data_IF_551772564822
#
_entry.id   IF_551772564822
#
_cell.length_a   1.000
_cell.length_b   1.000
_cell.length_c   1.000
_cell.angle_alpha   90.00
_cell.angle_beta   90.00
_cell.angle_gamma   90.00
#
_symmetry.space_group_name_H-M   'P 1'
#
loop_
_entity.id
_entity.type
_entity.pdbx_description
1 polymer ?
#
# COMPACT_ATOMS: atom_id res chain seq x y z
N UNK A 1 9.44 3.78 43.88
CA UNK A 1 9.13 5.33 42.64
C UNK A 1 9.76 5.03 41.82
N UNK A 2 9.13 5.37 40.72
CA UNK A 2 8.47 4.28 39.95
C UNK A 2 8.56 3.00 38.82
N UNK A 3 7.55 1.98 39.31
CA UNK A 3 7.49 1.21 38.11
C UNK A 3 7.33 1.48 36.64
N UNK A 4 8.30 1.20 36.03
CA UNK A 4 8.36 1.21 34.28
C UNK A 4 7.22 0.38 33.66
N UNK A 5 6.02 0.47 33.72
CA UNK A 5 4.75 0.02 33.36
C UNK A 5 4.81 -0.13 31.28
N UNK A 6 5.91 -1.61 31.42
CA UNK A 6 5.57 -2.06 29.99
C UNK A 6 4.65 -2.23 29.62
N UNK A 7 3.36 -1.29 29.02
CA UNK A 7 2.55 -1.61 28.37
C UNK A 7 2.98 -2.50 26.94
N UNK A 8 3.00 -4.19 27.82
CA UNK A 8 2.46 -4.96 26.44
C UNK A 8 1.44 -4.87 25.69
N UNK A 9 1.55 -4.25 24.59
CA UNK A 9 0.72 -4.31 23.73
C UNK A 9 0.03 -5.83 23.43
N UNK A 10 -1.79 -6.26 24.00
CA UNK A 10 -1.76 -7.70 23.74
C UNK A 10 -1.82 -7.97 21.95
N UNK A 11 -1.35 -8.88 21.77
CA UNK A 11 -1.16 -9.52 20.38
C UNK A 11 -2.42 -9.37 19.50
N UNK A 12 -3.57 -9.15 20.15
CA UNK A 12 -4.87 -8.78 19.77
C UNK A 12 -5.08 -7.80 19.15
N UNK A 13 -4.60 -6.26 19.54
CA UNK A 13 -4.85 -4.95 19.06
C UNK A 13 -3.94 -4.56 18.17
N UNK A 14 -2.78 -5.27 17.85
CA UNK A 14 -1.88 -4.78 16.37
C UNK A 14 -2.59 -5.25 15.02
N UNK A 15 -3.71 -6.47 15.29
CA UNK A 15 -4.22 -6.64 14.00
C UNK A 15 -5.71 -5.77 14.00
N UNK A 16 -6.35 -4.96 14.24
CA UNK A 16 -6.98 -4.46 14.32
C UNK A 16 -6.58 -2.72 13.90
N UNK A 17 -5.18 -2.14 14.59
CA UNK A 17 -5.44 -0.92 14.23
C UNK A 17 -3.78 -0.37 13.47
N UNK A 18 -3.09 -1.97 12.89
CA UNK A 18 -1.50 -1.33 12.43
C UNK A 18 -1.51 -1.37 11.49
N UNK A 19 -2.46 -1.69 10.72
CA UNK A 19 -2.67 -1.70 9.01
C UNK A 19 -4.01 -2.06 8.38
N UNK A 20 -5.03 -1.09 8.18
CA UNK A 20 -5.90 -1.47 7.44
C UNK A 20 -5.20 -1.28 5.90
N UNK A 21 -4.67 -2.37 5.11
CA UNK A 21 -4.06 -2.24 4.28
C UNK A 21 -4.41 -1.22 2.56
N UNK A 22 -3.38 -0.32 2.85
CA UNK A 22 -3.68 1.01 1.87
C UNK A 22 -3.74 0.16 0.41
N UNK A 23 -5.05 0.20 0.06
CA UNK A 23 -5.61 -0.42 -1.45
C UNK A 23 -5.38 0.83 -2.26
N UNK A 24 -4.15 1.87 -2.04
CA UNK A 24 -4.48 2.85 -2.66
C UNK A 24 -2.83 2.86 -3.14
N UNK A 25 -2.00 3.00 -3.97
CA UNK A 25 -2.72 3.60 -5.57
C UNK A 25 -3.21 2.24 -6.60
N UNK A 26 -4.17 1.41 -6.77
CA UNK A 26 -4.89 0.70 -7.22
C UNK A 26 -3.47 -0.47 -7.79
N UNK A 27 -4.67 -0.93 -9.08
CA UNK A 27 -3.63 -1.86 -10.11
C UNK A 27 -4.14 -1.33 -11.45
N UNK A 28 -2.95 -1.07 -12.27
CA UNK A 28 -2.51 -0.30 -13.54
C UNK A 28 -1.75 -1.73 -14.16
N UNK A 29 -2.55 -2.25 -15.89
CA UNK A 29 -1.91 -2.59 -16.49
C UNK A 29 -2.26 -1.82 -18.15
N UNK A 30 -1.41 -2.24 -18.86
CA UNK A 30 -1.82 -1.49 -20.53
C UNK A 30 -2.85 -2.07 -21.35
N UNK A 31 -3.45 -3.20 -20.41
CA UNK A 31 -4.84 -3.56 -21.13
C UNK A 31 -6.18 -3.16 -20.76
N UNK A 32 -5.35 -2.04 -19.64
CA UNK A 32 -7.21 -1.78 -18.73
C UNK A 32 -7.55 -0.54 -19.44
N UNK A 33 -8.82 -0.64 -20.10
CA UNK A 33 -9.38 0.33 -20.64
C UNK A 33 -9.73 1.58 -20.31
N UNK A 34 -9.23 1.94 -19.34
CA UNK A 34 -9.35 2.81 -18.12
C UNK A 34 -8.39 3.84 -17.79
N UNK A 35 -7.18 3.80 -18.41
CA UNK A 35 -5.55 4.14 -18.55
C UNK A 35 -5.86 5.88 -17.91
N UNK A 36 -6.84 6.81 -18.65
CA UNK A 36 -7.00 7.91 -18.75
C UNK A 36 -8.33 8.44 -17.91
N UNK A 37 -8.81 7.59 -17.88
CA UNK A 37 -10.19 7.55 -16.77
C UNK A 37 -9.99 7.05 -15.21
N UNK A 38 -8.99 6.81 -14.96
CA UNK A 38 -8.84 6.16 -13.94
C UNK A 38 -8.88 7.07 -12.82
N UNK A 39 -9.35 6.62 -11.48
CA UNK A 39 -10.14 6.82 -10.67
C UNK A 39 -8.87 7.76 -9.54
N UNK A 40 -7.20 7.19 -9.73
CA UNK A 40 -6.70 7.57 -9.20
C UNK A 40 -6.00 8.95 -10.26
N UNK A 41 -5.53 9.95 -9.59
CA UNK A 41 -4.74 11.07 -10.32
C UNK A 41 -3.46 10.47 -10.68
N UNK A 42 -2.60 9.61 -9.71
CA UNK A 42 -1.73 8.85 -9.70
C UNK A 42 -1.55 7.61 -11.08
N UNK A 43 -2.53 6.84 -11.16
CA UNK A 43 -2.50 5.87 -12.18
C UNK A 43 -2.39 6.88 -13.61
N UNK A 44 -3.37 7.95 -13.75
CA UNK A 44 -3.22 8.85 -14.40
C UNK A 44 -2.23 9.33 -15.17
N UNK A 45 -1.44 9.84 -13.73
CA UNK A 45 0.29 10.04 -14.74
C UNK A 45 1.33 8.90 -15.15
N UNK A 46 0.93 7.73 -14.31
CA UNK A 46 2.11 6.83 -14.45
C UNK A 46 1.56 6.32 -15.91
N UNK A 47 0.46 6.01 -15.96
CA UNK A 47 -0.14 5.33 -17.67
C UNK A 47 0.37 5.53 -18.65
N UNK A 48 0.93 6.79 -18.45
CA UNK A 48 1.10 7.66 -20.19
C UNK A 48 2.86 7.46 -19.98
N UNK A 49 3.57 6.95 -18.70
CA UNK A 49 5.31 7.81 -19.02
C UNK A 49 6.03 6.70 -19.02
N UNK A 50 7.41 6.37 -19.42
CA UNK A 50 8.28 5.52 -18.95
C UNK A 50 7.88 4.26 -19.74
N UNK A 51 7.52 4.28 -20.56
CA UNK A 51 7.49 2.46 -20.95
C UNK A 51 6.83 1.42 -19.73
N UNK A 52 6.00 1.66 -19.06
CA UNK A 52 5.06 0.59 -18.12
C UNK A 52 4.31 -0.08 -18.72
N UNK A 53 4.52 -1.50 -18.26
CA UNK A 53 3.60 -2.14 -19.12
C UNK A 53 2.62 -2.44 -17.97
N UNK A 54 2.72 -3.24 -16.59
CA UNK A 54 1.86 -3.32 -15.31
C UNK A 54 3.06 -3.27 -14.38
N UNK A 55 1.73 -2.56 -13.25
CA UNK A 55 1.73 -2.32 -12.03
C UNK A 55 0.96 -2.44 -11.18
N UNK A 56 1.28 -3.28 -9.60
CA UNK A 56 -0.01 -3.52 -8.91
C UNK A 56 0.83 -3.19 -7.79
N UNK A 57 0.07 -2.64 -6.69
CA UNK A 57 0.61 -2.96 -5.23
C UNK A 57 0.25 -3.57 -4.32
N UNK A 58 0.79 -4.04 -3.70
CA UNK A 58 0.74 -5.19 -2.76
C UNK A 58 0.75 -5.00 -1.22
N UNK A 59 0.13 -5.15 -0.24
CA UNK A 59 0.05 -5.81 1.26
C UNK A 59 -0.01 -6.95 1.35
N UNK A 60 1.26 -7.25 1.68
CA UNK A 60 0.98 -9.21 2.61
C UNK A 60 1.37 -8.82 4.06
N UNK A 61 0.31 -9.23 4.77
CA UNK A 61 0.43 -9.17 5.97
C UNK A 61 0.68 -10.31 6.64
N UNK A 62 1.99 -10.69 7.45
CA UNK A 62 2.16 -12.09 8.40
C UNK A 62 1.75 -11.56 10.07
N UNK A 63 1.89 -12.31 10.91
CA UNK A 63 1.87 -12.42 12.66
C UNK A 63 2.23 -11.64 13.11
N UNK A 64 3.72 -11.08 12.47
CA UNK A 64 4.50 -10.31 13.31
C UNK A 64 5.14 -9.20 12.66
N UNK A 65 5.09 -9.14 11.10
CA UNK A 65 5.47 -8.36 10.06
C UNK A 65 4.79 -7.93 8.69
N UNK A 66 5.00 -7.44 8.17
CA UNK A 66 4.27 -7.00 6.84
C UNK A 66 5.11 -6.82 5.73
N UNK A 67 4.76 -6.83 4.49
CA UNK A 67 5.28 -5.99 3.42
C UNK A 67 4.59 -5.56 2.90
N UNK A 68 4.81 -4.34 2.28
CA UNK A 68 4.07 -3.35 1.75
C UNK A 68 4.83 -2.54 0.31
N UNK A 69 4.35 -3.04 -0.69
CA UNK A 69 4.88 -2.06 -2.15
C UNK A 69 4.25 -1.84 -2.92
N UNK A 70 5.06 -2.12 -4.30
CA UNK A 70 4.92 -1.60 -5.88
C UNK A 70 5.61 -2.91 -6.65
N UNK A 71 4.92 -3.47 -7.10
CA UNK A 71 5.60 -4.83 -8.26
C UNK A 71 5.08 -3.85 -9.55
N UNK A 72 5.78 -3.81 -10.70
CA UNK A 72 5.79 -3.10 -11.90
C UNK A 72 6.64 -4.06 -12.46
N UNK A 73 6.36 -4.13 -14.16
CA UNK A 73 6.65 -4.49 -15.34
C UNK A 73 7.28 -3.45 -16.28
N UNK A 74 8.40 -2.97 -16.78
CA UNK A 74 8.57 -2.13 -17.55
C UNK A 74 9.54 -2.85 -18.69
N UNK A 75 9.61 -2.46 -19.95
CA UNK A 75 10.47 -2.61 -21.16
C UNK A 75 12.11 -2.76 -20.77
N UNK A 76 12.42 -1.64 -19.89
CA UNK A 76 13.60 -1.64 -18.88
C UNK A 76 15.10 -1.64 -20.16
N UNK A 77 14.52 -0.72 -21.51
CA UNK A 77 15.31 -0.47 -22.46
C UNK A 77 15.93 0.80 -22.08
N UNK A 78 15.09 1.67 -21.24
CA UNK A 78 16.14 3.17 -20.69
C UNK A 78 16.13 3.20 -19.14
N UNK A 79 17.67 3.77 -18.57
CA UNK A 79 17.37 3.85 -17.22
C UNK A 79 16.22 5.20 -16.82
N UNK A 80 16.63 5.85 -17.63
CA UNK A 80 15.52 7.33 -17.42
C UNK A 80 14.15 6.93 -17.11
N UNK A 81 13.73 5.44 -18.63
CA UNK A 81 12.33 5.18 -17.71
C UNK A 81 11.92 4.60 -16.70
N UNK A 82 13.09 3.80 -16.02
CA UNK A 82 13.25 2.66 -15.06
C UNK A 82 13.13 3.88 -13.86
N UNK A 83 14.04 4.93 -13.63
CA UNK A 83 14.15 5.69 -12.95
C UNK A 83 13.33 6.90 -12.64
N UNK A 84 12.27 6.90 -13.97
CA UNK A 84 11.10 8.08 -14.12
C UNK A 84 10.38 7.32 -13.53
N UNK A 85 9.34 5.99 -13.53
CA UNK A 85 8.83 4.97 -12.99
C UNK A 85 8.83 5.14 -12.01
N UNK A 86 9.94 4.88 -11.34
CA UNK A 86 10.53 4.81 -9.52
C UNK A 86 10.08 5.80 -8.98
N UNK A 87 10.33 7.20 -9.29
CA UNK A 87 10.29 8.69 -9.23
C UNK A 87 9.24 8.85 -8.65
N UNK A 88 8.23 8.49 -9.78
CA UNK A 88 6.55 8.75 -9.69
C UNK A 88 6.22 7.92 -8.76
N UNK A 89 6.12 6.38 -7.93
CA UNK A 89 5.83 5.57 -6.98
C UNK A 89 6.76 6.35 -6.00
N UNK A 90 7.83 6.95 -5.52
CA UNK A 90 8.20 7.64 -4.33
C UNK A 90 7.24 9.05 -4.35
N UNK A 91 7.49 9.93 -5.60
CA UNK A 91 6.42 10.42 -5.37
C UNK A 91 5.32 10.44 -4.68
N UNK A 92 4.48 9.51 -4.74
CA UNK A 92 2.86 9.37 -4.65
C UNK A 92 2.94 9.17 -2.95
N UNK A 93 4.36 8.29 -2.53
CA UNK A 93 4.08 7.75 -0.97
C UNK A 93 4.61 8.98 -0.33
N UNK A 94 5.68 9.98 -0.68
CA UNK A 94 5.69 11.02 0.22
C UNK A 94 4.25 12.12 -0.24
N UNK A 95 4.01 12.70 -1.19
CA UNK A 95 2.45 13.08 -1.20
C UNK A 95 1.39 12.33 -0.13
N UNK A 96 1.24 11.17 0.13
CA UNK A 96 0.41 10.76 0.82
C UNK A 96 1.04 10.55 2.22
N UNK A 97 2.50 10.56 2.88
CA UNK A 97 3.19 10.88 4.04
C UNK A 97 2.74 12.35 4.14
N UNK A 98 2.74 13.96 3.82
CA UNK A 98 2.41 14.89 3.67
C UNK A 98 1.32 15.69 3.76
N UNK A 99 0.79 15.12 2.28
CA UNK A 99 -0.46 15.99 1.45
C UNK A 99 -1.82 14.88 1.31
N UNK A 100 -2.05 13.87 1.95
CA UNK A 100 -3.37 12.96 1.30
C UNK A 100 -4.41 14.32 1.92
N UNK A 101 -5.24 13.84 0.80
CA UNK A 101 -6.91 14.96 0.90
C UNK A 101 -7.49 14.01 1.65
N UNK A 102 -8.98 14.13 2.05
CA UNK A 102 -10.30 13.94 2.57
C UNK A 102 -10.48 12.75 1.57
N UNK A 103 -10.94 13.34 0.32
CA UNK A 103 -11.80 13.10 -0.57
C UNK A 103 -10.80 11.68 -1.35
N UNK A 104 -9.47 11.61 -1.41
CA UNK A 104 -8.39 10.49 -1.67
C UNK A 104 -8.59 9.31 -0.64
N UNK A 105 -9.37 9.43 0.74
CA UNK A 105 -9.20 9.12 2.29
C UNK A 105 -11.08 8.41 1.98
N UNK A 106 -11.70 8.88 1.41
CA UNK A 106 -12.72 8.30 1.17
C UNK A 106 -13.17 7.53 0.11
N UNK A 107 -12.16 7.67 -0.76
CA UNK A 107 -11.61 6.85 -2.27
C UNK A 107 -11.41 5.35 -2.15
N UNK A 108 -10.24 5.65 -1.30
CA UNK A 108 -9.56 4.71 -0.90
C UNK A 108 -10.18 3.86 -0.14
N UNK A 109 -11.42 4.47 1.23
CA UNK A 109 -11.80 3.49 2.16
C UNK A 109 -13.71 2.89 1.48
N UNK A 110 -13.52 3.69 0.05
CA UNK A 110 -14.90 3.08 -0.74
C UNK A 110 -14.05 2.00 -1.28
N UNK A 111 -12.63 1.77 -2.20
CA UNK A 111 -12.54 0.26 -2.71
C UNK A 111 -11.81 -0.30 -1.81
N UNK A 112 -11.36 -0.42 -1.22
CA UNK A 112 -11.36 -1.35 0.26
C UNK A 112 -12.46 -2.11 0.51
N UNK A 113 -13.90 -1.43 0.66
CA UNK A 113 -14.77 -2.13 0.91
C UNK A 113 -15.25 -2.96 -0.35
N UNK A 114 -15.36 -2.22 -1.44
CA UNK A 114 -15.69 -3.42 -2.97
C UNK A 114 -14.68 -4.74 -2.81
N UNK A 115 -13.15 -4.34 -2.46
CA UNK A 115 -12.34 -5.55 -2.85
C UNK A 115 -13.05 -6.18 -1.79
N UNK A 116 -12.80 -5.97 -0.26
CA UNK A 116 -13.68 -7.13 0.57
C UNK A 116 -14.53 -7.74 -0.35
N UNK A 117 -15.80 -7.05 -0.06
CA UNK A 117 -17.14 -7.58 -0.31
C UNK A 117 -16.90 -8.38 -1.67
N UNK A 118 -15.79 -8.39 -2.69
CA UNK A 118 -16.02 -9.14 -3.96
C UNK A 118 -15.32 -10.18 -3.52
N UNK A 119 -14.22 -10.62 -2.75
CA UNK A 119 -13.50 -11.35 -2.10
C UNK A 119 -14.35 -12.30 -1.30
N UNK A 120 -15.83 -11.82 -0.92
CA UNK A 120 -16.85 -12.66 0.30
C UNK A 120 -17.75 -12.81 -0.66
N UNK A 121 -17.93 -13.22 -2.15
CA UNK A 121 -19.10 -13.40 -2.76
C UNK A 121 -19.24 -15.06 -2.70
N UNK A 122 -18.39 -15.66 -2.75
CA UNK A 122 -18.96 -17.05 -2.87
C UNK A 122 -18.51 -17.84 -1.53
N UNK A 123 -19.10 -18.40 -1.03
CA UNK A 123 -18.84 -19.71 0.65
C UNK A 123 -17.59 -19.69 0.46
N UNK A 124 -16.64 -20.39 -0.12
CA UNK A 124 -15.66 -20.90 -0.54
C UNK A 124 -14.67 -19.75 -0.03
N UNK A 125 -14.48 -18.46 -0.51
CA UNK A 125 -13.74 -16.99 -0.30
C UNK A 125 -14.15 -16.78 1.45
N UNK A 126 -15.73 -16.71 1.73
CA UNK A 126 -15.82 -16.56 3.03
C UNK A 126 -15.21 -17.46 4.27
N UNK A 127 -15.40 -18.92 4.10
CA UNK A 127 -14.76 -19.62 4.50
C UNK A 127 -13.46 -20.17 5.04
N UNK A 128 -12.85 -18.79 3.89
CA UNK A 128 -11.30 -18.88 3.86
C UNK A 128 -11.15 -17.82 4.58
N UNK A 129 -11.68 -16.98 4.27
CA UNK A 129 -11.46 -15.66 5.27
C UNK A 129 -11.91 -15.48 6.46
N UNK A 130 -13.08 -16.41 7.08
CA UNK A 130 -13.01 -16.91 8.22
C UNK A 130 -11.74 -17.81 8.91
N UNK A 131 -11.20 -18.67 8.51
CA UNK A 131 -10.22 -19.59 8.17
C UNK A 131 -8.77 -19.00 8.69
N UNK A 132 -8.67 -17.93 7.85
CA UNK A 132 -7.34 -16.68 8.16
C UNK A 132 -7.58 -16.03 9.15
N UNK A 133 -8.95 -15.33 9.71
CA UNK A 133 -9.03 -14.41 10.55
C UNK A 133 -8.84 -15.20 11.99
N UNK A 134 -9.31 -16.52 11.69
CA UNK A 134 -9.40 -17.09 13.17
C UNK A 134 -7.64 -18.04 13.51
N UNK A 135 -6.95 -17.72 12.47
CA UNK A 135 -5.44 -18.44 12.63
C UNK A 135 -4.94 -17.54 13.03
N UNK A 136 -4.76 -15.84 12.67
CA UNK A 136 -4.29 -15.25 12.97
C UNK A 136 -4.91 -14.01 14.19
N UNK A 137 -5.99 -14.11 14.55
CA UNK A 137 -6.28 -13.13 16.30
C UNK A 137 -6.95 -13.99 16.61
N UNK A 138 -6.86 -15.14 16.82
CA UNK A 138 -7.86 -16.22 17.88
C UNK A 138 -9.22 -16.20 17.62
N UNK A 139 -9.84 -15.16 17.20
CA UNK A 139 -11.39 -14.73 16.70
C UNK A 139 -11.70 -14.71 15.55
N UNK A 140 -13.32 -14.71 15.21
CA UNK A 140 -13.69 -14.20 13.94
C UNK A 140 -14.48 -12.77 13.93
N UNK A 141 -13.65 -11.93 13.57
CA UNK A 141 -15.06 -10.66 13.54
C UNK A 141 -15.89 -11.06 13.03
N UNK A 142 -17.10 -10.28 12.93
CA UNK A 142 -18.09 -10.10 12.27
C UNK A 142 -17.93 -8.77 11.34
N UNK A 143 -18.48 -8.86 9.86
CA UNK A 143 -18.54 -7.83 8.69
C UNK A 143 -18.79 -6.46 9.53
N UNK A 144 -19.66 -6.52 10.38
CA UNK A 144 -20.34 -5.18 11.06
C UNK A 144 -18.92 -4.24 11.40
N UNK A 145 -18.18 -5.41 12.38
CA UNK A 145 -16.95 -4.92 13.03
C UNK A 145 -15.92 -4.21 12.29
N UNK A 146 -15.58 -5.09 10.90
CA UNK A 146 -14.90 -4.78 9.91
C UNK A 146 -14.71 -3.67 9.20
N UNK A 147 -16.00 -3.52 8.66
CA UNK A 147 -16.93 -2.21 8.58
C UNK A 147 -17.15 -1.02 9.41
N UNK A 148 -17.31 -1.12 10.71
CA UNK A 148 -16.79 0.18 11.68
C UNK A 148 -15.63 0.72 11.79
N UNK A 149 -15.07 -0.56 11.45
CA UNK A 149 -13.27 -0.25 11.61
C UNK A 149 -12.81 0.62 10.47
N UNK A 150 -13.15 -0.17 9.02
CA UNK A 150 -13.10 0.96 8.00
C UNK A 150 -13.39 2.04 7.86
N UNK A 151 -14.64 2.14 8.57
CA UNK A 151 -15.21 3.55 8.49
C UNK A 151 -14.70 4.94 9.99
N UNK A 152 -13.58 4.07 10.51
CA UNK A 152 -12.88 5.08 11.70
C UNK A 152 -11.53 5.43 11.34
N UNK A 153 -11.24 4.93 9.94
CA UNK A 153 -9.96 5.38 9.11
C UNK A 153 -10.12 6.98 8.73
N UNK A 154 -9.18 7.94 9.66
CA UNK A 154 -9.14 9.25 9.17
C UNK A 154 -8.05 9.37 7.92
N UNK A 155 -8.25 10.59 7.66
CA UNK A 155 -6.90 11.14 6.52
C UNK A 155 -5.85 11.14 7.39
N UNK A 156 -5.68 11.83 8.85
CA UNK A 156 -4.49 12.06 9.50
C UNK A 156 -3.60 10.65 10.36
N UNK A 157 -4.81 9.53 10.63
CA UNK A 157 -4.65 8.46 10.63
C UNK A 157 -3.85 7.55 9.98
N UNK A 158 -4.18 8.07 8.87
CA UNK A 158 -3.73 7.44 7.69
C UNK A 158 -2.17 8.21 7.20
N UNK A 159 -2.24 9.33 7.12
CA UNK A 159 -1.18 10.06 6.97
C UNK A 159 -0.16 9.43 8.13
N UNK A 160 -1.13 9.71 9.37
CA UNK A 160 0.36 9.00 10.44
C UNK A 160 1.48 7.74 10.16
N UNK A 161 0.10 6.99 9.77
CA UNK A 161 0.35 6.05 9.30
C UNK A 161 1.65 5.19 8.23
N UNK A 162 1.44 5.88 7.13
CA UNK A 162 2.18 5.85 6.06
C UNK A 162 3.98 6.93 6.50
N UNK A 163 3.86 8.19 6.83
CA UNK A 163 5.03 8.62 7.68
C UNK A 163 5.50 8.04 8.80
N UNK A 164 5.11 7.09 9.29
CA UNK A 164 5.82 5.80 10.41
C UNK A 164 6.26 4.82 9.71
N UNK A 165 5.47 4.10 8.53
CA UNK A 165 6.34 3.10 8.06
C UNK A 165 6.50 2.93 6.99
N UNK A 166 6.20 4.16 5.86
CA UNK A 166 7.00 3.78 4.61
C UNK A 166 7.87 5.50 4.10
N UNK A 167 7.82 6.82 4.93
CA UNK A 167 8.86 7.85 4.48
C UNK A 167 10.02 7.56 4.83
N UNK A 168 10.82 7.89 4.82
CA UNK A 168 12.40 7.53 5.11
C UNK A 168 12.66 6.16 5.66
N UNK A 169 12.21 5.12 5.03
CA UNK A 169 12.64 3.42 5.62
C UNK A 169 13.19 3.33 4.75
N UNK A 170 14.33 1.92 4.88
CA UNK A 170 15.05 1.42 4.02
C UNK A 170 14.00 0.10 3.62
N UNK A 171 14.03 0.55 1.89
CA UNK A 171 13.27 -0.52 0.90
C UNK A 171 14.26 -1.34 0.91
N UNK A 172 13.67 -2.88 0.34
CA UNK A 172 13.84 -3.72 -0.17
C UNK A 172 13.79 -4.24 -1.68
N UNK A 173 14.63 -3.84 -2.94
CA UNK A 173 14.27 -3.44 -4.04
C UNK A 173 14.81 -5.34 -5.03
N UNK A 174 14.13 -5.96 -5.81
CA UNK A 174 14.01 -6.89 -6.67
C UNK A 174 13.98 -6.76 -8.12
N UNK A 175 14.69 -7.15 -8.54
CA UNK A 175 14.92 -7.07 -9.95
C UNK A 175 15.39 -8.23 -10.77
N UNK A 176 14.55 -8.54 -12.01
CA UNK A 176 14.73 -9.62 -13.15
C UNK A 176 14.38 -9.31 -14.08
N UNK A 177 15.51 -9.53 -15.15
CA UNK A 177 15.48 -9.24 -16.49
C UNK A 177 16.43 -8.53 -16.66
N UNK A 178 16.05 -7.21 -17.27
CA UNK A 178 17.31 -5.82 -18.01
C UNK A 178 17.66 -5.26 -16.72
N UNK A 179 18.58 -5.57 -15.67
CA UNK A 179 18.64 -5.45 -14.42
C UNK A 179 19.73 -3.78 -14.35
N UNK A 180 20.57 -3.37 -15.26
CA UNK A 180 21.16 -2.79 -16.24
C UNK A 180 20.85 -1.35 -15.93
N UNK A 181 19.45 -1.49 -16.50
CA UNK A 181 18.78 -0.02 -16.37
C UNK A 181 18.24 0.32 -14.80
N UNK A 182 18.08 -0.64 -13.94
CA UNK A 182 17.38 -0.29 -12.65
C UNK A 182 19.10 0.39 -11.55
N UNK A 183 17.59 1.38 -11.20
CA UNK A 183 18.60 2.46 -10.33
C UNK A 183 19.28 1.95 -9.76
N UNK A 184 20.27 2.46 -8.70
CA UNK A 184 21.19 2.04 -7.47
C UNK A 184 20.50 2.17 -6.35
N UNK A 185 20.89 1.67 -5.63
CA UNK A 185 19.62 1.19 -3.71
C UNK A 185 20.29 2.50 -3.26
N UNK A 186 21.42 3.46 -3.18
CA UNK A 186 21.84 4.15 -2.32
C UNK A 186 21.21 5.76 -3.18
N UNK A 187 20.75 5.53 -4.65
CA UNK A 187 19.51 6.68 -5.09
C UNK A 187 18.08 6.66 -5.01
N UNK A 188 17.88 5.17 -4.55
CA UNK A 188 16.81 5.26 -4.28
C UNK A 188 15.96 5.33 -2.55
N UNK A 189 16.89 5.18 -2.12
CA UNK A 189 16.77 5.42 -0.50
C UNK A 189 16.97 6.52 -0.60
N UNK A 190 17.98 7.64 -1.09
CA UNK A 190 18.13 9.58 -0.72
C UNK A 190 16.42 9.63 -1.34
N UNK A 191 16.03 9.22 -2.49
CA UNK A 191 15.01 10.07 -2.82
C UNK A 191 13.78 10.30 -2.36
N UNK A 192 13.90 8.80 -1.32
CA UNK A 192 12.69 8.60 0.14
C UNK A 192 12.37 9.72 0.76
N UNK A 193 13.89 10.72 0.87
CA UNK A 193 14.06 11.72 1.85
C UNK A 193 13.69 13.05 0.88
N UNK A 194 12.78 13.91 2.06
CA UNK A 194 12.90 15.58 1.36
C UNK A 194 13.81 16.20 1.62
N UNK A 195 14.59 16.75 1.11
CA UNK A 195 15.74 18.12 2.13
C UNK A 195 14.48 19.25 1.91
N UNK A 196 13.54 19.52 1.51
CA UNK A 196 13.07 20.46 1.77
C UNK A 196 11.85 20.93 2.55
N UNK A 197 11.72 20.20 3.70
CA UNK A 197 11.07 20.42 4.51
C UNK A 197 11.28 21.73 5.30
#
# INVERSE_FOLDING_TARGET
MPALQNSVLSPSSAYSSSFYPFSFPGQWDVTHATSRTAPSRWVQKISHNHGLEFLQHFNINYKDTGLFGVYFVSKGDDLVNSEGIMRSVQHEWKHLAVAVSEEETTLARNQLRTELYQNLETNTQKAEHNAKELLYTGNVRSLAQIEEEISKIDHNTLRAAVFRHVYDRDTANVGVGLTEAFMSYAHLRAAMSWWRL
#
